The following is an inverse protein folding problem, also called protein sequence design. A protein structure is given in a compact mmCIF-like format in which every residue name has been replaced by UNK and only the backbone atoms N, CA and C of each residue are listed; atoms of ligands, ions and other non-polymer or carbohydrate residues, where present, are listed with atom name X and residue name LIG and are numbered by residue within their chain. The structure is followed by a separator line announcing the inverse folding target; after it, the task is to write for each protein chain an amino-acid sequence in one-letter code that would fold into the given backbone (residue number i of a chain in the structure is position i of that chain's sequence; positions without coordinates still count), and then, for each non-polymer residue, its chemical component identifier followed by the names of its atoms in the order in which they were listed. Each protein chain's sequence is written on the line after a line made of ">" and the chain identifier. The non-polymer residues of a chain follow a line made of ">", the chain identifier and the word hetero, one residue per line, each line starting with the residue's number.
data_IF_964860208927
#
_entry.id   IF_964860208927
#
_cell.length_a   1.000
_cell.length_b   1.000
_cell.length_c   1.000
_cell.angle_alpha   90.00
_cell.angle_beta   90.00
_cell.angle_gamma   90.00
#
_symmetry.space_group_name_H-M   'P 1'
#
loop_
_entity.id
_entity.type
_entity.pdbx_description
1 polymer ?
#
# COMPACT_ATOMS: atom_id res chain seq x y z
N UNK A 1 3.65 7.01 14.33
CA UNK A 1 2.94 7.76 15.42
C UNK A 1 1.83 6.95 16.07
N UNK A 2 2.46 6.02 16.83
CA UNK A 2 1.20 5.15 17.39
C UNK A 2 0.44 6.12 17.97
N UNK A 3 -0.81 6.18 18.10
CA UNK A 3 -1.73 6.69 19.21
C UNK A 3 -3.06 5.78 19.60
N UNK A 4 -2.10 5.03 21.18
CA UNK A 4 -2.57 4.20 22.14
C UNK A 4 -4.46 4.03 22.04
N UNK A 5 -4.66 5.08 21.71
CA UNK A 5 -6.22 5.29 21.61
C UNK A 5 -7.11 4.77 20.13
N UNK A 6 -6.31 4.54 19.27
CA UNK A 6 -6.60 4.14 17.97
C UNK A 6 -6.64 2.57 18.30
N UNK A 7 -7.33 1.77 17.46
CA UNK A 7 -7.38 0.67 17.07
C UNK A 7 -8.00 0.32 15.42
N UNK A 8 -7.37 -0.63 15.00
CA UNK A 8 -7.41 -1.27 13.71
C UNK A 8 -8.21 -2.46 13.39
N UNK A 9 -9.11 -2.76 12.59
CA UNK A 9 -10.11 -3.77 12.60
C UNK A 9 -10.48 -3.82 10.79
N UNK A 10 -10.01 -5.22 10.33
CA UNK A 10 -11.15 -5.60 9.01
C UNK A 10 -12.33 -6.12 9.29
N UNK A 11 -13.41 -5.91 8.85
CA UNK A 11 -14.79 -6.16 9.10
C UNK A 11 -14.56 -7.14 8.71
N UNK A 12 -16.25 -8.34 9.25
CA UNK A 12 -16.52 -9.18 8.83
C UNK A 12 -16.74 -9.18 7.30
N UNK A 13 -17.44 -7.99 7.07
CA UNK A 13 -17.90 -7.86 5.56
C UNK A 13 -17.00 -7.35 4.60
N UNK A 14 -15.56 -6.99 4.73
CA UNK A 14 -14.63 -7.36 4.16
C UNK A 14 -14.21 -5.48 4.22
N UNK A 15 -12.73 -5.54 3.45
CA UNK A 15 -12.63 -3.93 3.54
C UNK A 15 -11.70 -4.20 1.82
N UNK A 16 -11.32 -2.94 1.39
CA UNK A 16 -10.72 -2.74 0.19
C UNK A 16 -9.17 -2.77 0.69
N UNK A 17 -8.48 -3.41 -0.36
CA UNK A 17 -6.86 -3.23 -0.68
C UNK A 17 -6.44 -2.83 -1.99
N UNK A 18 -5.34 -2.43 -1.33
CA UNK A 18 -4.56 -1.37 -2.36
C UNK A 18 -3.28 -1.83 -2.59
N UNK A 19 -2.58 -1.72 -3.90
CA UNK A 19 -0.98 -1.76 -3.74
C UNK A 19 -0.25 -0.58 -4.72
N UNK A 20 0.17 0.22 -3.93
CA UNK A 20 1.13 1.19 -4.52
C UNK A 20 2.23 0.77 -5.11
N UNK A 21 3.07 1.16 -6.07
CA UNK A 21 4.15 0.63 -6.79
C UNK A 21 5.02 1.84 -7.84
N UNK A 22 6.05 1.64 -7.74
CA UNK A 22 7.27 2.80 -8.49
C UNK A 22 7.37 2.15 -9.76
N UNK A 23 7.04 2.97 -10.97
CA UNK A 23 6.55 2.76 -12.12
C UNK A 23 7.96 3.36 -12.67
N UNK A 24 8.71 2.74 -14.08
CA UNK A 24 9.78 3.99 -14.72
C UNK A 24 9.21 4.44 -16.13
N UNK A 25 8.61 5.26 -16.20
CA UNK A 25 8.38 6.02 -17.69
C UNK A 25 9.09 5.38 -18.78
N UNK A 26 8.42 5.00 -19.46
CA UNK A 26 8.75 4.44 -20.70
C UNK A 26 9.84 5.15 -21.83
N UNK A 27 9.82 6.43 -21.74
CA UNK A 27 11.08 7.02 -22.23
C UNK A 27 11.97 7.81 -21.65
N UNK A 28 11.91 7.22 -20.43
CA UNK A 28 13.05 7.91 -19.62
C UNK A 28 14.60 7.57 -19.90
N UNK A 29 15.39 8.74 -19.75
CA UNK A 29 16.63 9.03 -20.42
C UNK A 29 17.77 8.51 -19.38
N UNK A 30 16.83 8.18 -17.65
CA UNK A 30 17.76 7.58 -16.81
C UNK A 30 17.32 6.26 -16.09
N UNK A 31 17.17 5.65 -16.51
CA UNK A 31 16.51 4.17 -16.98
C UNK A 31 16.92 3.48 -16.15
N UNK A 32 18.40 3.26 -15.97
CA UNK A 32 19.82 3.24 -14.97
C UNK A 32 19.74 3.12 -13.61
N UNK A 33 19.30 4.89 -13.44
CA UNK A 33 19.25 5.81 -12.18
C UNK A 33 17.91 5.11 -11.16
N UNK A 34 16.94 4.89 -12.36
CA UNK A 34 15.90 4.70 -11.77
C UNK A 34 15.76 3.17 -11.22
N UNK A 35 16.03 2.22 -11.93
CA UNK A 35 16.06 0.81 -11.35
C UNK A 35 17.04 0.83 -10.08
N UNK A 36 18.39 1.28 -10.04
CA UNK A 36 19.11 1.18 -8.98
C UNK A 36 18.23 2.26 -7.68
N UNK A 37 17.22 3.17 -7.85
CA UNK A 37 16.67 3.47 -7.04
C UNK A 37 15.69 2.43 -6.49
N UNK A 38 14.70 2.16 -7.26
CA UNK A 38 13.72 0.80 -7.17
C UNK A 38 14.85 -0.47 -6.22
N UNK A 39 15.81 -0.40 -6.83
CA UNK A 39 16.38 -1.77 -5.98
C UNK A 39 17.08 -1.36 -4.41
N UNK A 40 17.23 -0.13 -4.36
CA UNK A 40 17.48 0.51 -2.64
C UNK A 40 16.37 0.36 -2.00
N UNK A 41 15.16 0.96 -2.60
CA UNK A 41 14.23 0.70 -1.81
C UNK A 41 13.21 -0.86 -1.88
N UNK A 42 13.97 -1.63 -2.21
CA UNK A 42 13.73 -3.52 -2.10
C UNK A 42 14.85 -3.84 -1.25
N UNK A 43 15.55 -2.99 -0.44
CA UNK A 43 16.52 -3.58 0.54
C UNK A 43 15.89 -3.69 1.82
N UNK A 44 15.59 -4.73 2.56
CA UNK A 44 14.98 -5.22 3.78
C UNK A 44 15.15 -4.04 4.62
N UNK A 45 15.55 -3.40 4.84
CA UNK A 45 16.43 -1.93 5.88
C UNK A 45 15.47 -0.94 5.50
N UNK A 46 15.63 -0.68 4.55
CA UNK A 46 14.66 0.50 4.04
C UNK A 46 13.15 0.20 3.38
N UNK A 47 12.87 -0.80 3.17
CA UNK A 47 11.45 -1.42 3.26
C UNK A 47 10.67 -1.74 4.99
N UNK A 48 11.86 -1.86 6.15
CA UNK A 48 11.51 -1.48 7.35
C UNK A 48 11.26 0.41 7.59
N UNK A 49 12.54 0.83 7.57
CA UNK A 49 11.72 2.35 7.39
C UNK A 49 10.72 2.97 6.76
N UNK A 50 10.21 2.85 5.46
CA UNK A 50 9.07 2.93 4.64
C UNK A 50 7.78 2.24 5.76
N UNK A 51 8.21 1.12 6.01
CA UNK A 51 6.72 0.81 6.40
C UNK A 51 6.44 1.54 8.13
N UNK A 52 7.48 1.73 8.89
CA UNK A 52 7.43 2.76 10.38
C UNK A 52 7.06 3.98 9.60
N UNK A 53 7.62 4.50 8.99
CA UNK A 53 7.10 5.88 8.46
C UNK A 53 5.57 6.11 7.68
N UNK A 54 5.20 5.24 7.01
CA UNK A 54 3.72 4.98 6.28
C UNK A 54 2.85 4.56 6.98
N UNK A 55 3.06 3.17 7.72
CA UNK A 55 2.18 2.77 8.06
C UNK A 55 1.78 1.72 6.92
N UNK A 56 2.25 1.25 6.21
CA UNK A 56 1.88 0.51 4.88
C UNK A 56 2.82 -0.36 4.84
N UNK A 57 2.54 -1.80 4.77
CA UNK A 57 2.92 -2.98 4.73
C UNK A 57 3.81 -3.00 3.30
N UNK A 58 5.06 -4.08 3.23
CA UNK A 58 5.93 -3.88 1.89
C UNK A 58 5.88 -5.48 1.46
N UNK A 59 6.28 -5.68 0.20
CA UNK A 59 6.42 -7.23 -0.09
C UNK A 59 7.57 -7.70 0.03
N UNK A 60 8.34 -7.26 0.60
CA UNK A 60 9.97 -7.44 0.90
C UNK A 60 9.89 -8.35 2.25
N UNK A 61 10.06 -9.32 2.10
CA UNK A 61 10.44 -10.95 3.03
C UNK A 61 11.29 -10.30 4.38
N UNK A 62 12.35 -10.05 4.11
CA UNK A 62 13.65 -9.43 4.81
C UNK A 62 12.58 -8.74 6.22
N UNK A 63 11.71 -7.25 5.43
CA UNK A 63 11.44 -6.38 6.56
C UNK A 63 10.13 -7.24 7.39
N UNK A 64 9.45 -7.95 6.90
CA UNK A 64 8.59 -8.90 7.63
C UNK A 64 9.19 -9.33 8.98
N UNK A 65 10.21 -10.48 8.65
CA UNK A 65 11.00 -10.75 9.86
C UNK A 65 11.23 -9.65 10.58
N UNK A 66 11.71 -8.39 10.34
CA UNK A 66 11.86 -7.29 11.56
C UNK A 66 10.30 -6.66 12.41
N UNK A 67 9.36 -6.60 11.90
CA UNK A 67 8.08 -6.79 12.16
C UNK A 67 7.57 -7.56 12.92
N UNK A 68 7.92 -8.91 12.80
CA UNK A 68 7.74 -10.19 13.71
C UNK A 68 5.96 -10.34 13.58
N UNK A 69 5.59 -10.83 14.45
CA UNK A 69 3.93 -11.00 14.71
C UNK A 69 2.54 -10.10 14.54
N UNK A 70 2.93 -8.94 13.63
CA UNK A 70 2.44 -7.44 13.70
C UNK A 70 1.22 -7.79 13.16
N UNK A 71 0.17 -8.25 13.86
CA UNK A 71 -1.25 -8.37 13.12
C UNK A 71 -2.15 -7.29 12.29
N UNK A 72 -1.59 -5.92 12.77
CA UNK A 72 -2.37 -5.31 12.12
C UNK A 72 -1.75 -4.79 10.62
N UNK A 73 -0.73 -4.82 10.75
CA UNK A 73 0.46 -4.66 9.79
C UNK A 73 0.37 -6.09 8.76
N UNK A 74 0.13 -7.01 8.92
CA UNK A 74 0.05 -8.44 8.01
C UNK A 74 -1.13 -9.02 8.84
N UNK A 75 -2.28 -8.57 8.10
CA UNK A 75 -3.83 -9.35 8.36
C UNK A 75 -3.56 -10.79 7.69
N UNK A 76 -4.29 -12.04 8.21
CA UNK A 76 -4.26 -13.13 8.27
C UNK A 76 -5.03 -13.82 6.37
N UNK A 77 -4.75 -14.61 6.29
CA UNK A 77 -5.14 -14.75 4.53
C UNK A 77 -6.65 -15.18 4.46
N UNK A 78 -7.17 -15.56 5.81
CA UNK A 78 -8.81 -15.27 5.87
C UNK A 78 -8.83 -13.70 6.12
N UNK A 79 -8.79 -12.95 6.74
CA UNK A 79 -9.10 -11.11 6.62
C UNK A 79 -8.71 -10.74 5.15
N UNK A 80 -7.51 -11.08 4.77
CA UNK A 80 -7.49 -10.46 2.88
C UNK A 80 -7.93 -11.43 2.16
N UNK A 81 -8.89 -12.32 2.10
CA UNK A 81 -9.75 -12.70 1.11
C UNK A 81 -10.79 -12.26 1.24
N UNK A 82 -11.66 -11.56 2.39
CA UNK A 82 -12.32 -10.60 2.37
C UNK A 82 -12.40 -9.67 1.86
N UNK A 83 -11.21 -9.18 1.14
CA UNK A 83 -11.34 -7.70 1.18
C UNK A 83 -10.80 -7.98 -0.42
N UNK A 84 -11.35 -6.90 -1.16
CA UNK A 84 -11.46 -6.68 -2.90
C UNK A 84 -10.62 -5.33 -3.05
N UNK A 85 -9.73 -5.90 -4.10
CA UNK A 85 -8.86 -4.76 -4.86
C UNK A 85 -9.75 -3.60 -5.45
N UNK A 86 -9.40 -2.38 -5.29
CA UNK A 86 -9.95 -1.20 -6.24
C UNK A 86 -9.69 -1.53 -7.69
N UNK A 87 -11.26 -1.77 -8.15
CA UNK A 87 -10.89 -2.04 -9.63
C UNK A 87 -11.66 -0.39 -10.35
N UNK A 88 -10.83 -0.47 -11.77
CA UNK A 88 -10.74 1.30 -11.96
C UNK A 88 -12.24 0.47 -13.07
N UNK A 89 -12.87 1.53 -12.87
CA UNK A 89 -14.05 1.86 -13.26
C UNK A 89 -14.84 3.27 -13.88
N UNK A 90 -14.88 3.21 -15.74
CA UNK A 90 -14.75 4.96 -15.72
C UNK A 90 -16.10 5.39 -15.67
N UNK A 91 -16.92 4.85 -15.63
CA UNK A 91 -18.30 5.31 -15.08
C UNK A 91 -18.39 5.73 -13.80
N UNK A 92 -17.90 5.24 -12.81
CA UNK A 92 -17.90 5.25 -11.43
C UNK A 92 -16.88 6.40 -11.24
N UNK A 93 -15.95 6.43 -12.01
CA UNK A 93 -14.76 8.16 -11.63
C UNK A 93 -15.50 8.80 -12.37
N UNK A 94 -16.01 8.95 -13.50
CA UNK A 94 -16.31 10.00 -13.87
C UNK A 94 -17.50 10.80 -13.08
N UNK A 95 -18.54 9.77 -12.14
CA UNK A 95 -19.68 10.31 -11.66
C UNK A 95 -18.91 10.99 -10.43
N UNK A 96 -17.85 10.22 -9.64
CA UNK A 96 -16.75 10.69 -8.74
C UNK A 96 -16.57 12.38 -8.58
N UNK A 97 -16.03 12.44 -9.90
CA UNK A 97 -15.47 13.41 -10.18
C UNK A 97 -16.63 14.31 -10.17
N UNK A 98 -17.78 14.37 -10.98
CA UNK A 98 -19.02 15.29 -11.11
C UNK A 98 -19.22 15.49 -9.43
N UNK A 99 -19.85 14.80 -8.29
CA UNK A 99 -20.22 14.66 -7.54
C UNK A 99 -18.86 15.39 -6.59
N UNK A 100 -17.66 15.58 -6.99
CA UNK A 100 -16.57 15.98 -6.24
C UNK A 100 -16.62 17.79 -6.69
N UNK A 101 -16.71 17.71 -7.65
CA UNK A 101 -17.04 19.08 -8.26
C UNK A 101 -18.11 19.88 -7.53
N UNK A 102 -19.13 19.02 -7.46
CA UNK A 102 -20.52 19.75 -6.63
C UNK A 102 -20.44 20.17 -5.07
N UNK A 103 -19.13 19.14 -4.49
CA UNK A 103 -19.08 19.56 -3.10
C UNK A 103 -18.16 20.63 -2.56
N UNK A 104 -17.23 21.45 -3.63
CA UNK A 104 -16.48 22.40 -3.31
C UNK A 104 -16.60 23.63 -3.95
#
# INVERSE_FOLDING_TARGET
>A
MQNPNLAYAIPQEGSNKFVDGFVIVKNTKHKDAAEKFINFMCRSNIAVRNMTSTGYTSPIKGAWDEFGNNKIMFPSKEELSRCEAFLYDATATEKYNKMWQEIR
#
